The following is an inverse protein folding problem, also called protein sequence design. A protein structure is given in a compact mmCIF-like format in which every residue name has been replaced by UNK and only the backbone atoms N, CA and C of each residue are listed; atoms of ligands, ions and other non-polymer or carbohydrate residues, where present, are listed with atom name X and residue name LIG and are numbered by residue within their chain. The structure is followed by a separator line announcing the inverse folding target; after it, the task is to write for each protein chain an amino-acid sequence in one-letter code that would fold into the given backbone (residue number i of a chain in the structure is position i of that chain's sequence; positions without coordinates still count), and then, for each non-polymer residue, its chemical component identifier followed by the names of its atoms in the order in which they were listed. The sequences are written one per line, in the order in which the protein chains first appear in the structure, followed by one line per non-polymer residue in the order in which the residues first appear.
data_IF_011605702815
#
_entry.id   IF_011605702815
#
_cell.length_a   1.000
_cell.length_b   1.000
_cell.length_c   1.000
_cell.angle_alpha   90.00
_cell.angle_beta   90.00
_cell.angle_gamma   90.00
#
_symmetry.space_group_name_H-M   'P 1'
#
loop_
_entity.id
_entity.type
_entity.pdbx_description
1 polymer ?
#
# COMPACT_ATOMS: atom_id res chain seq x y z
N UNK A 1 -9.02 18.97 -54.59
CA UNK A 1 -8.81 17.28 -54.56
C UNK A 1 -7.74 16.70 -53.86
N UNK A 2 -8.38 15.59 -53.16
CA UNK A 2 -7.25 14.98 -52.10
C UNK A 2 -5.62 14.41 -53.01
N UNK A 3 -4.91 14.31 -52.51
CA UNK A 3 -3.93 14.06 -53.80
C UNK A 3 -3.94 12.23 -52.98
N UNK A 4 -4.19 11.50 -54.40
CA UNK A 4 -4.16 10.15 -54.28
C UNK A 4 -3.24 8.86 -53.78
N UNK A 5 -1.56 9.99 -53.53
CA UNK A 5 -0.76 9.35 -52.86
C UNK A 5 -0.33 9.77 -51.26
N UNK A 6 -1.59 10.26 -50.65
CA UNK A 6 -1.29 10.16 -49.64
C UNK A 6 -2.34 9.21 -48.46
N UNK A 7 -2.88 8.51 -49.45
CA UNK A 7 -3.76 7.98 -48.35
C UNK A 7 -3.05 6.23 -48.03
N UNK A 8 -2.45 5.97 -48.43
CA UNK A 8 -0.52 5.22 -47.84
C UNK A 8 -0.27 5.70 -46.44
N UNK A 9 0.24 7.12 -46.63
CA UNK A 9 0.78 7.52 -45.21
C UNK A 9 -0.65 7.70 -44.03
N UNK A 10 -1.49 7.83 -44.69
CA UNK A 10 -2.42 8.58 -43.98
C UNK A 10 -2.99 6.97 -43.28
N UNK A 11 -3.01 6.12 -43.66
CA UNK A 11 -3.67 4.56 -43.36
C UNK A 11 -2.66 4.19 -42.34
N UNK A 12 -1.41 4.48 -42.42
CA UNK A 12 -0.15 4.13 -41.69
C UNK A 12 0.05 4.83 -40.40
N UNK A 13 -0.15 6.19 -40.69
CA UNK A 13 -0.40 7.17 -39.37
C UNK A 13 -1.35 6.66 -38.57
N UNK A 14 -2.80 6.47 -39.47
CA UNK A 14 -3.78 5.74 -38.33
C UNK A 14 -3.32 4.61 -37.41
N UNK A 15 -2.86 3.58 -38.26
CA UNK A 15 -2.13 2.16 -37.63
C UNK A 15 -1.17 2.46 -36.09
N UNK A 16 -0.47 3.81 -36.20
CA UNK A 16 -0.01 4.09 -35.32
C UNK A 16 -0.17 4.35 -34.49
N UNK A 17 -1.32 5.79 -34.61
CA UNK A 17 -2.15 5.95 -33.58
C UNK A 17 -2.84 4.98 -32.47
N UNK A 18 -3.77 4.61 -33.59
CA UNK A 18 -4.41 2.99 -33.09
C UNK A 18 -3.62 2.28 -31.58
N UNK A 19 -2.00 1.93 -32.45
CA UNK A 19 -1.23 1.18 -31.56
C UNK A 19 -0.69 2.47 -30.44
N UNK A 20 -0.44 3.31 -30.60
CA UNK A 20 0.21 4.36 -29.72
C UNK A 20 -0.97 4.71 -28.20
N UNK A 21 -1.97 4.57 -29.01
CA UNK A 21 -3.43 4.77 -27.98
C UNK A 21 -3.60 3.15 -26.85
N UNK A 22 -3.56 2.13 -27.49
CA UNK A 22 -3.63 0.26 -27.01
C UNK A 22 -2.32 0.57 -26.15
N UNK A 23 -0.96 1.02 -26.61
CA UNK A 23 -0.18 1.06 -25.36
C UNK A 23 -0.54 1.91 -24.16
N UNK A 24 -0.98 3.29 -24.22
CA UNK A 24 -1.19 4.17 -23.32
C UNK A 24 -2.30 3.56 -22.62
N UNK A 25 -3.47 2.73 -23.01
CA UNK A 25 -4.28 1.53 -22.43
C UNK A 25 -3.45 0.86 -21.57
N UNK A 26 -3.08 0.50 -21.92
CA UNK A 26 -2.22 -1.07 -21.32
C UNK A 26 -1.57 -0.43 -19.97
N UNK A 27 -0.51 0.65 -20.42
CA UNK A 27 0.10 1.14 -19.32
C UNK A 27 -0.82 2.20 -18.00
N UNK A 28 -1.76 2.70 -18.42
CA UNK A 28 -2.95 3.09 -17.54
C UNK A 28 -3.77 2.04 -16.84
N UNK A 29 -4.12 0.71 -17.26
CA UNK A 29 -4.30 -0.30 -16.75
C UNK A 29 -3.83 -0.67 -16.02
N UNK A 30 -2.36 -1.07 -16.24
CA UNK A 30 -1.19 -1.50 -15.30
C UNK A 30 -0.97 -0.45 -13.87
N UNK A 31 -1.02 0.65 -14.19
CA UNK A 31 -0.63 1.64 -13.53
C UNK A 31 -2.03 1.45 -12.22
N UNK A 32 -3.03 1.39 -12.35
CA UNK A 32 -4.51 1.57 -12.25
C UNK A 32 -4.39 0.23 -11.35
N UNK A 33 -4.20 -1.01 -11.53
CA UNK A 33 -3.96 -1.95 -10.94
C UNK A 33 -3.06 -2.08 -10.05
N UNK A 34 -1.45 -1.38 -9.97
CA UNK A 34 -0.64 -1.08 -9.67
C UNK A 34 -0.46 -0.73 -7.79
N UNK A 35 -1.68 0.56 -8.03
CA UNK A 35 -1.95 1.25 -7.17
C UNK A 35 -3.01 1.06 -6.31
N UNK A 36 -4.13 0.32 -6.96
CA UNK A 36 -5.18 -0.85 -6.06
C UNK A 36 -4.20 -1.95 -5.06
N UNK A 37 -3.26 -2.67 -5.64
CA UNK A 37 -2.69 -3.48 -4.85
C UNK A 37 -1.69 -2.97 -3.78
N UNK A 38 -1.05 -1.96 -4.09
CA UNK A 38 -0.33 -0.91 -3.13
C UNK A 38 -1.01 -0.95 -1.93
N UNK A 39 -2.42 -0.21 -2.10
CA UNK A 39 -3.00 0.46 -1.27
C UNK A 39 -4.16 -1.17 -0.51
N UNK A 40 -4.44 -1.99 -1.17
CA UNK A 40 -4.98 -3.40 -0.57
C UNK A 40 -3.56 -3.91 0.40
N UNK A 41 -2.57 -3.63 0.17
CA UNK A 41 -1.13 -4.65 0.26
C UNK A 41 -1.08 -3.70 1.84
N UNK A 42 -1.27 -2.19 1.60
CA UNK A 42 -0.93 -2.04 2.93
C UNK A 42 -2.34 -1.55 4.11
N UNK A 43 -3.57 -2.04 3.71
CA UNK A 43 -4.76 -2.57 4.53
C UNK A 43 -4.59 -3.58 5.14
N UNK A 44 -4.24 -4.56 4.23
CA UNK A 44 -3.77 -5.64 4.48
C UNK A 44 -2.82 -6.03 5.52
N UNK A 45 -1.12 -5.42 5.93
CA UNK A 45 -0.46 -5.27 6.58
C UNK A 45 -1.45 -4.98 8.13
N UNK A 46 -1.32 -3.29 7.54
CA UNK A 46 -1.92 -2.70 8.97
C UNK A 46 -3.41 -3.39 9.64
N UNK A 47 -4.15 -4.61 8.86
CA UNK A 47 -4.95 -5.73 9.55
C UNK A 47 -4.15 -6.36 9.84
N UNK A 48 -3.62 -7.12 9.35
CA UNK A 48 -2.35 -8.26 10.12
C UNK A 48 -1.79 -7.60 11.44
N UNK A 49 -1.02 -6.70 11.54
CA UNK A 49 -0.63 -5.97 12.78
C UNK A 49 -1.16 -5.23 13.35
N UNK A 50 -2.43 -5.13 13.56
CA UNK A 50 -3.36 -4.78 14.81
C UNK A 50 -4.15 -5.89 15.22
N UNK A 51 -4.95 -6.95 14.07
CA UNK A 51 -5.45 -7.77 14.62
C UNK A 51 -5.17 -9.16 13.76
N UNK A 52 -4.08 -9.88 14.20
CA UNK A 52 -3.93 -10.81 13.39
C UNK A 52 -4.33 -11.91 13.89
N UNK A 53 -4.74 -12.63 12.74
CA UNK A 53 -5.38 -14.32 12.42
C UNK A 53 -6.75 -13.68 12.83
N UNK A 54 -7.68 -11.96 12.98
CA UNK A 54 -8.84 -11.80 13.40
C UNK A 54 -8.84 -12.33 15.38
N UNK A 55 -7.51 -12.05 15.92
CA UNK A 55 -7.58 -12.13 17.46
C UNK A 55 -6.99 -10.80 17.87
N UNK A 56 -7.31 -10.54 18.85
CA UNK A 56 -6.28 -9.94 20.08
C UNK A 56 -4.88 -9.66 19.38
N UNK A 57 -4.38 -9.25 18.83
CA UNK A 57 -2.65 -8.80 18.93
C UNK A 57 -1.60 -9.46 20.44
N UNK A 58 -1.92 -9.16 21.50
CA UNK A 58 -1.51 -9.77 22.53
C UNK A 58 -1.56 -11.55 22.58
N UNK A 59 -2.44 -11.87 22.19
CA UNK A 59 -3.13 -13.20 22.13
C UNK A 59 -1.96 -13.63 20.68
N UNK A 60 -1.53 -13.29 19.93
CA UNK A 60 -1.08 -13.75 18.93
C UNK A 60 0.68 -13.78 18.69
N UNK A 61 1.01 -11.95 18.99
CA UNK A 61 2.49 -11.81 18.47
C UNK A 61 2.99 -11.66 20.05
N UNK A 62 4.09 -12.62 19.88
CA UNK A 62 5.38 -12.18 21.24
C UNK A 62 5.92 -10.83 21.59
N UNK A 63 5.95 -10.43 22.36
CA UNK A 63 6.31 -9.11 22.74
C UNK A 63 8.17 -9.27 22.73
N UNK A 64 8.79 -10.57 22.79
CA UNK A 64 9.71 -10.49 22.49
C UNK A 64 10.29 -10.14 20.41
N UNK A 65 9.57 -10.30 20.10
CA UNK A 65 9.46 -9.40 18.29
C UNK A 65 9.50 -8.14 18.46
N UNK A 66 8.99 -7.12 19.24
CA UNK A 66 8.75 -5.79 19.39
C UNK A 66 10.75 -5.55 19.84
N UNK A 67 10.93 -6.11 20.86
CA UNK A 67 12.31 -6.24 21.61
C UNK A 67 13.22 -6.35 20.78
N UNK A 68 13.31 -6.94 20.04
CA UNK A 68 14.49 -7.01 18.63
C UNK A 68 13.78 -6.31 17.73
N UNK A 69 13.08 -5.42 17.24
CA UNK A 69 12.75 -4.61 16.26
C UNK A 69 13.34 -3.10 16.98
N UNK A 70 12.95 -3.39 17.93
CA UNK A 70 12.98 -1.41 18.63
C UNK A 70 13.88 -1.57 19.61
N UNK A 71 14.61 -2.70 20.09
CA UNK A 71 15.73 -1.96 21.09
C UNK A 71 15.21 -1.92 22.74
N UNK A 72 16.54 -1.05 22.93
CA UNK A 72 16.55 -0.39 24.23
C UNK A 72 15.48 0.79 23.82
N UNK A 73 15.09 1.31 22.86
CA UNK A 73 14.34 2.14 22.77
C UNK A 73 12.84 2.60 23.13
N UNK A 74 12.27 0.82 22.92
CA UNK A 74 10.82 0.29 23.33
C UNK A 74 10.70 0.75 25.11
N UNK A 75 11.70 -0.10 25.38
CA UNK A 75 12.00 0.10 26.69
C UNK A 75 12.04 1.63 27.37
N UNK A 76 12.67 2.48 27.10
CA UNK A 76 12.76 3.78 27.42
C UNK A 76 11.16 4.28 27.46
N UNK A 77 10.29 4.18 26.23
CA UNK A 77 9.07 4.70 25.98
C UNK A 77 8.13 4.09 26.72
N UNK A 78 8.04 2.45 27.15
CA UNK A 78 7.19 2.06 28.10
C UNK A 78 7.76 2.30 29.63
N UNK A 79 8.49 2.76 30.25
CA UNK A 79 8.29 2.85 31.74
C UNK A 79 8.28 4.27 31.71
N UNK A 80 8.06 5.27 30.81
CA UNK A 80 7.60 6.57 30.46
C UNK A 80 6.18 6.75 30.55
N UNK A 81 5.61 5.47 29.77
CA UNK A 81 3.95 5.49 29.69
C UNK A 81 3.54 5.77 30.88
N UNK A 82 1.92 6.34 31.16
CA UNK A 82 1.44 6.72 31.93
C UNK A 82 0.42 5.78 32.15
N UNK A 83 0.66 4.92 32.49
CA UNK A 83 -0.29 3.63 32.87
C UNK A 83 -1.56 3.66 33.47
N UNK A 84 -1.24 4.30 34.56
CA UNK A 84 -2.59 4.78 35.86
C UNK A 84 -3.44 4.85 35.04
N UNK A 85 -3.59 6.11 34.32
CA UNK A 85 -4.74 7.08 33.87
C UNK A 85 -5.56 6.13 32.77
N UNK A 86 -5.38 4.73 32.52
CA UNK A 86 -5.74 4.05 31.25
C UNK A 86 -6.54 2.90 31.86
N UNK A 87 -6.53 2.93 33.49
CA UNK A 87 -7.69 1.21 33.65
C UNK A 87 -9.14 1.27 33.20
N UNK A 88 -8.95 0.73 32.47
CA UNK A 88 -10.55 0.60 31.56
C UNK A 88 -10.29 0.44 30.50
N UNK A 89 -9.55 0.42 29.48
CA UNK A 89 -9.61 1.43 28.48
C UNK A 89 -8.12 0.04 27.57
N UNK A 90 -8.55 0.44 26.20
CA UNK A 90 -8.01 -0.92 25.75
C UNK A 90 -6.81 0.33 24.94
N UNK A 91 -5.12 -0.08 25.32
CA UNK A 91 -4.06 0.88 25.16
C UNK A 91 -3.71 0.91 23.49
N UNK A 92 -3.14 1.65 23.01
CA UNK A 92 -2.81 1.96 21.84
C UNK A 92 -1.05 2.51 22.08
N UNK A 93 0.14 2.09 21.68
CA UNK A 93 1.35 2.64 21.60
C UNK A 93 0.96 3.92 20.57
N UNK A 94 1.08 4.87 20.66
CA UNK A 94 0.62 5.65 19.67
C UNK A 94 2.11 7.08 20.02
N UNK A 95 2.93 7.13 18.91
CA UNK A 95 4.28 7.68 18.57
C UNK A 95 3.39 9.49 18.92
N UNK A 96 3.79 10.40 20.11
CA UNK A 96 4.00 12.01 20.03
C UNK A 96 4.95 12.71 19.45
#
# INVERSE_FOLDING_TARGET
EVDPNLEKPAQQTLLHLEFELEKLLQKTMRALKRRNEVLAEQIRSLAEGLYPQRQLQERVMNPYAFWVRYGPALREALLHWPVEEALGCHLFLSWS
#
